data_IF_933899141626
#
_entry.id   IF_933899141626
#
_cell.length_a   1.000
_cell.length_b   1.000
_cell.length_c   1.000
_cell.angle_alpha   90.00
_cell.angle_beta   90.00
_cell.angle_gamma   90.00
#
_symmetry.space_group_name_H-M   'P 1'
#
loop_
_entity.id
_entity.type
_entity.pdbx_description
1 polymer ?
#
# COMPACT_ATOMS: atom_id res chain seq x y z
N UNK A 1 -1.09 20.25 -9.65
CA UNK A 1 -1.42 19.38 -10.80
C UNK A 1 0.14 19.18 -10.44
N UNK A 2 1.51 19.47 -10.44
CA UNK A 2 2.54 18.99 -10.65
C UNK A 2 3.30 18.12 -9.72
N UNK A 3 2.35 17.86 -8.22
CA UNK A 3 3.55 17.62 -7.09
C UNK A 3 2.27 15.91 -7.71
N UNK A 4 0.98 15.57 -8.09
CA UNK A 4 0.62 14.76 -7.70
C UNK A 4 1.23 13.59 -9.04
N UNK A 5 1.86 14.53 -10.00
CA UNK A 5 2.51 13.93 -11.22
C UNK A 5 3.43 13.57 -11.01
N UNK A 6 4.66 14.11 -10.23
CA UNK A 6 5.44 13.85 -9.42
C UNK A 6 5.44 12.57 -8.61
N UNK A 7 4.55 12.43 -7.94
CA UNK A 7 4.49 11.50 -6.80
C UNK A 7 3.82 9.77 -8.13
N UNK A 8 3.26 10.08 -8.92
CA UNK A 8 2.86 9.37 -10.48
C UNK A 8 4.47 8.50 -10.88
N UNK A 9 4.85 9.55 -10.96
CA UNK A 9 6.57 9.24 -11.63
C UNK A 9 7.53 8.56 -10.60
N UNK A 10 7.59 9.41 -9.33
CA UNK A 10 8.26 8.72 -8.61
C UNK A 10 7.85 7.38 -7.86
N UNK A 11 6.66 6.75 -8.17
CA UNK A 11 6.04 5.48 -7.97
C UNK A 11 6.61 4.65 -8.93
N UNK A 12 6.35 5.47 -9.70
CA UNK A 12 6.57 4.34 -11.19
C UNK A 12 5.28 3.65 -11.70
N UNK A 13 4.14 4.42 -11.04
CA UNK A 13 2.78 3.87 -12.01
C UNK A 13 2.77 4.58 -12.92
N UNK A 14 2.85 3.61 -14.31
CA UNK A 14 2.65 3.38 -15.66
C UNK A 14 1.10 3.71 -15.58
N UNK A 15 0.21 4.50 -15.33
CA UNK A 15 -1.44 4.50 -16.33
C UNK A 15 -2.11 2.97 -16.16
N UNK A 16 -2.01 1.69 -16.19
CA UNK A 16 -2.27 0.93 -16.70
C UNK A 16 -3.03 -0.39 -15.78
N UNK A 17 -2.81 -0.15 -14.83
CA UNK A 17 -3.82 -1.59 -13.59
C UNK A 17 -4.79 -0.80 -12.83
N UNK A 18 -5.04 0.22 -12.54
CA UNK A 18 -5.93 0.70 -11.46
C UNK A 18 -7.31 1.31 -11.92
N UNK A 19 -7.42 1.59 -13.80
CA UNK A 19 -8.82 2.08 -14.20
C UNK A 19 -9.14 1.19 -14.91
N UNK A 20 -10.46 0.76 -15.68
CA UNK A 20 -10.91 -0.08 -16.44
C UNK A 20 -10.80 0.08 -17.86
N UNK A 21 -10.42 -1.21 -17.81
CA UNK A 21 -9.37 -1.00 -19.36
C UNK A 21 -10.51 -0.47 -20.62
N UNK A 22 -11.46 -0.51 -20.45
CA UNK A 22 -12.53 0.34 -21.60
C UNK A 22 -11.95 1.59 -21.58
N UNK A 23 -12.37 2.00 -20.20
CA UNK A 23 -12.20 3.57 -20.37
C UNK A 23 -10.62 3.90 -20.61
N UNK A 24 -9.61 3.18 -20.31
CA UNK A 24 -7.91 3.28 -21.38
C UNK A 24 -8.21 3.33 -22.34
N UNK A 25 -9.01 1.86 -23.12
CA UNK A 25 -9.12 2.18 -24.47
C UNK A 25 -9.18 3.74 -24.97
N UNK A 26 -10.53 4.21 -24.76
CA UNK A 26 -11.27 5.38 -25.06
C UNK A 26 -10.56 6.21 -25.11
N UNK A 27 -9.87 6.72 -23.72
CA UNK A 27 -9.27 7.77 -23.71
C UNK A 27 -7.82 8.09 -24.39
N UNK A 28 -7.30 6.58 -24.38
CA UNK A 28 -5.82 7.03 -25.56
C UNK A 28 -6.62 6.95 -26.96
N UNK A 29 -7.79 7.07 -27.37
CA UNK A 29 -7.85 6.65 -28.52
C UNK A 29 -8.58 8.56 -28.63
N UNK A 30 -9.51 9.01 -27.88
CA UNK A 30 -9.48 10.09 -28.02
C UNK A 30 -9.00 11.55 -27.61
N UNK A 31 -8.13 11.32 -26.34
CA UNK A 31 -7.17 12.26 -25.74
C UNK A 31 -5.52 11.70 -25.62
N UNK A 32 -4.67 11.70 -26.77
CA UNK A 32 -3.76 11.86 -27.17
C UNK A 32 -2.62 12.41 -26.64
N UNK A 33 -2.83 13.57 -26.13
CA UNK A 33 -1.90 14.76 -25.34
C UNK A 33 -2.20 14.57 -23.76
N UNK A 34 -3.31 13.86 -23.26
CA UNK A 34 -3.28 13.97 -21.56
C UNK A 34 -3.03 12.38 -20.80
N UNK A 35 -1.83 13.02 -20.03
CA UNK A 35 -1.83 11.90 -18.98
C UNK A 35 -2.72 11.38 -17.80
N UNK A 36 -3.07 10.07 -17.45
CA UNK A 36 -3.72 9.93 -16.30
C UNK A 36 -3.04 9.91 -15.13
N UNK A 37 -2.94 10.53 -14.21
CA UNK A 37 -2.20 11.06 -13.00
C UNK A 37 -3.30 10.29 -11.72
N UNK A 38 -2.48 9.50 -11.16
CA UNK A 38 -3.28 8.64 -10.28
C UNK A 38 -3.40 9.31 -9.27
N UNK A 39 -4.63 9.30 -8.01
CA UNK A 39 -4.98 10.06 -6.83
C UNK A 39 -4.15 9.46 -5.77
N UNK A 40 -3.98 10.27 -4.80
CA UNK A 40 -3.61 9.53 -3.60
C UNK A 40 -4.73 8.53 -3.02
N UNK A 41 -5.83 8.61 -3.48
CA UNK A 41 -6.78 7.38 -2.44
C UNK A 41 -6.68 5.91 -3.18
N UNK A 42 -6.05 5.86 -4.66
CA UNK A 42 -5.71 4.79 -5.52
C UNK A 42 -4.95 3.81 -4.64
N UNK A 43 -4.10 4.81 -4.62
CA UNK A 43 -2.31 4.18 -4.08
C UNK A 43 -2.31 4.15 -2.98
N UNK A 44 -3.15 4.41 -2.00
CA UNK A 44 -3.34 4.16 -0.11
C UNK A 44 -4.54 2.42 -0.68
N UNK A 45 -5.41 2.55 -1.05
CA UNK A 45 -6.00 1.58 -1.38
C UNK A 45 -5.64 0.10 -2.06
N UNK A 46 -4.31 0.54 -2.88
CA UNK A 46 -3.66 -1.17 -2.98
C UNK A 46 -2.80 -1.77 -1.66
N UNK A 47 -2.52 -0.33 -1.03
CA UNK A 47 -1.28 -0.58 0.11
C UNK A 47 -2.37 -0.99 0.97
N UNK A 48 -3.49 -0.60 1.41
CA UNK A 48 -4.29 -1.26 2.28
C UNK A 48 -4.80 -2.93 1.87
N UNK A 49 -5.12 -2.69 0.73
CA UNK A 49 -5.07 -4.15 0.15
C UNK A 49 -4.22 -5.35 -0.08
N UNK A 50 -3.19 -4.87 0.34
CA UNK A 50 -1.90 -5.84 0.66
C UNK A 50 -1.71 -6.05 2.00
N UNK A 51 -1.99 -4.76 3.22
CA UNK A 51 -1.85 -5.22 4.70
C UNK A 51 -2.94 -6.10 4.88
N UNK A 52 -4.25 -6.25 3.82
CA UNK A 52 -5.50 -7.34 4.42
C UNK A 52 -5.31 -8.48 3.74
N UNK A 53 -4.23 -8.72 2.69
CA UNK A 53 -3.53 -10.08 2.74
C UNK A 53 -3.31 -10.79 3.10
N UNK A 54 -2.17 -9.40 3.63
CA UNK A 54 -0.82 -10.35 4.96
C UNK A 54 -1.87 -10.85 5.98
N UNK A 55 -3.37 -9.73 6.52
CA UNK A 55 -4.03 -10.61 7.74
C UNK A 55 -4.66 -11.75 7.67
N UNK A 56 -5.03 -12.04 6.30
CA UNK A 56 -5.57 -13.49 5.98
C UNK A 56 -4.70 -14.93 5.60
N UNK A 57 -3.47 -14.38 5.29
CA UNK A 57 -2.20 -14.80 5.56
C UNK A 57 -1.91 -15.53 7.00
N UNK A 58 -1.79 -15.02 7.47
CA UNK A 58 -1.99 -14.91 8.92
C UNK A 58 -2.86 -15.79 9.78
N UNK A 59 -4.14 -15.32 9.45
CA UNK A 59 -5.30 -15.83 9.84
C UNK A 59 -5.17 -17.23 9.42
N UNK A 60 -4.62 -17.37 8.13
CA UNK A 60 -4.46 -19.02 7.90
C UNK A 60 -3.60 -19.96 8.35
N UNK A 61 -2.67 -19.39 8.63
CA UNK A 61 -1.22 -20.07 9.69
C UNK A 61 -1.74 -19.86 11.18
N UNK A 62 -2.74 -19.07 11.41
CA UNK A 62 -2.91 -19.05 13.05
C UNK A 62 -3.54 -20.53 13.91
N UNK A 63 -3.39 -20.97 14.80
CA UNK A 63 -3.78 -21.34 15.84
C UNK A 63 -5.36 -20.78 16.19
N UNK A 64 -6.17 -21.38 17.07
CA UNK A 64 -7.88 -20.91 17.03
C UNK A 64 -7.78 -19.39 17.49
N UNK A 65 -6.97 -19.48 18.97
CA UNK A 65 -6.76 -18.31 19.99
C UNK A 65 -6.18 -16.71 19.10
N UNK A 66 -5.44 -17.01 17.75
CA UNK A 66 -5.29 -16.15 17.14
C UNK A 66 -6.20 -15.83 15.89
N UNK A 67 -6.88 -16.75 15.65
CA UNK A 67 -7.70 -16.79 14.45
C UNK A 67 -8.71 -15.81 15.40
N UNK A 68 -9.39 -15.93 16.59
CA UNK A 68 -10.53 -14.99 17.12
C UNK A 68 -10.12 -13.86 17.22
N UNK A 69 -8.53 -13.62 17.55
CA UNK A 69 -8.22 -11.98 18.07
C UNK A 69 -8.15 -11.29 16.24
N UNK A 70 -7.96 -12.01 15.11
CA UNK A 70 -7.72 -11.68 13.94
C UNK A 70 -9.21 -11.30 12.85
N UNK A 71 -10.58 -12.04 13.82
CA UNK A 71 -11.65 -12.41 13.42
C UNK A 71 -12.35 -10.95 13.59
N UNK A 72 -13.07 -9.98 12.83
CA UNK A 72 -13.88 -8.94 12.68
C UNK A 72 -13.03 -7.52 12.99
N UNK A 73 -11.53 -7.88 13.02
CA UNK A 73 -10.67 -6.51 13.49
C UNK A 73 -10.10 -6.06 12.32
N UNK A 74 -10.47 -6.18 10.55
CA UNK A 74 -9.94 -6.25 9.16
C UNK A 74 -10.20 -3.90 9.70
N UNK A 75 -11.33 -3.92 10.09
CA UNK A 75 -11.55 -2.43 9.70
C UNK A 75 -10.31 -1.64 10.46
N UNK A 76 -10.24 -2.27 11.93
CA UNK A 76 -9.38 -1.84 13.22
C UNK A 76 -7.96 -1.76 12.35
N UNK A 77 -7.64 -2.87 11.32
CA UNK A 77 -6.16 -2.57 11.12
C UNK A 77 -5.76 -1.67 9.90
N UNK A 78 -7.18 -1.40 9.48
CA UNK A 78 -7.02 -1.04 8.36
C UNK A 78 -7.35 0.85 8.03
N UNK A 79 -7.54 1.33 9.63
CA UNK A 79 -8.01 2.18 10.12
C UNK A 79 -6.81 2.84 10.15
N UNK A 80 -6.69 4.59 10.33
CA UNK A 80 -5.41 5.23 10.67
C UNK A 80 -5.37 5.38 12.19
N UNK A 81 -4.06 4.80 12.81
CA UNK A 81 -4.01 4.56 14.43
C UNK A 81 -4.90 6.03 15.09
N UNK A 82 -4.41 6.94 14.48
CA UNK A 82 -5.08 8.73 15.24
C UNK A 82 -6.44 8.58 14.99
N UNK A 83 -6.90 8.17 14.32
CA UNK A 83 -8.47 7.77 14.18
C UNK A 83 -9.41 6.94 15.07
N UNK A 84 -8.46 5.82 15.85
CA UNK A 84 -9.16 4.87 16.66
C UNK A 84 -9.18 5.73 18.06
N UNK A 85 -10.19 4.99 18.29
CA UNK A 85 -10.39 5.49 19.88
C UNK A 85 -10.94 4.39 21.02
N UNK A 86 -10.78 4.50 22.21
CA UNK A 86 -11.20 3.88 23.08
C UNK A 86 -10.85 2.19 23.06
N UNK A 87 -11.79 1.06 23.21
CA UNK A 87 -11.15 -0.55 22.78
C UNK A 87 -11.14 -0.54 21.13
N UNK A 88 -10.90 0.32 20.25
CA UNK A 88 -10.56 -0.11 18.46
C UNK A 88 -9.23 -0.29 18.95
N UNK A 89 -8.34 0.98 19.74
CA UNK A 89 -7.04 1.72 19.52
C UNK A 89 -6.89 0.29 20.43
N UNK A 90 -6.90 0.12 21.86
CA UNK A 90 -6.79 -1.12 22.51
C UNK A 90 -6.35 -2.49 21.54
N UNK A 91 -7.25 -3.24 20.96
CA UNK A 91 -7.13 -3.94 20.26
C UNK A 91 -6.56 -4.44 19.16
N UNK A 92 -6.14 -2.84 18.41
CA UNK A 92 -5.36 -2.79 17.24
C UNK A 92 -3.73 -3.05 18.13
N UNK A 93 -3.21 -2.26 19.49
CA UNK A 93 -2.62 -2.10 19.88
C UNK A 93 -2.07 -3.63 20.48
N UNK A 94 -2.62 -4.62 20.99
CA UNK A 94 -2.45 -5.68 21.63
C UNK A 94 -2.54 -6.89 20.01
N UNK A 95 -3.24 -6.47 19.24
CA UNK A 95 -3.17 -7.76 17.79
C UNK A 95 -1.53 -7.43 17.60
N UNK A 96 -0.95 -5.66 17.44
CA UNK A 96 0.05 -5.63 16.95
C UNK A 96 1.44 -6.16 17.70
N UNK A 97 1.22 -6.12 19.09
CA UNK A 97 2.11 -6.46 19.93
C UNK A 97 2.11 -8.29 19.88
N UNK A 98 0.95 -8.93 19.32
CA UNK A 98 0.75 -10.51 19.32
C UNK A 98 1.38 -11.08 18.04
N UNK A 99 1.13 -10.00 16.69
CA UNK A 99 1.62 -10.68 16.02
C UNK A 99 2.68 -9.55 14.67
N UNK A 100 3.99 -10.17 14.95
CA UNK A 100 5.15 -8.95 14.34
C UNK A 100 5.09 -9.05 13.15
N UNK A 101 4.68 -9.64 12.33
CA UNK A 101 4.57 -9.79 10.83
C UNK A 101 3.57 -8.74 10.44
N UNK A 102 2.22 -8.46 11.15
CA UNK A 102 1.09 -7.62 10.84
C UNK A 102 1.38 -6.40 11.56
N UNK A 103 2.10 -6.35 12.67
CA UNK A 103 3.25 -5.03 13.15
C UNK A 103 3.90 -4.15 11.75
N UNK A 104 4.84 -4.77 11.42
CA UNK A 104 5.78 -4.56 10.37
C UNK A 104 4.65 -3.99 9.25
N UNK A 105 4.01 -4.79 8.67
CA UNK A 105 2.85 -4.26 7.46
C UNK A 105 2.10 -3.08 8.24
N UNK A 106 1.63 -3.13 9.35
CA UNK A 106 0.74 -2.04 9.45
C UNK A 106 1.68 -0.75 10.02
N UNK A 107 3.14 -0.85 10.51
CA UNK A 107 4.03 0.36 10.27
C UNK A 107 4.22 0.85 8.92
N UNK A 108 4.53 -0.02 7.96
CA UNK A 108 4.71 0.57 6.26
C UNK A 108 3.38 1.28 5.45
N UNK A 109 2.23 0.86 6.39
CA UNK A 109 1.25 1.45 5.69
C UNK A 109 0.75 2.94 6.54
N UNK A 110 1.01 3.00 7.28
CA UNK A 110 1.14 4.36 8.55
C UNK A 110 2.36 5.33 8.17
N UNK A 111 3.57 4.92 7.56
CA UNK A 111 4.20 5.70 7.54
C UNK A 111 4.26 6.44 5.69
N UNK A 112 3.46 5.43 4.88
CA UNK A 112 3.26 5.61 3.66
C UNK A 112 2.56 7.17 3.85
N UNK A 113 2.08 7.37 4.18
CA UNK A 113 0.63 8.91 4.41
C UNK A 113 1.95 9.91 4.12
N UNK A 114 3.07 9.94 5.20
CA UNK A 114 3.81 11.04 4.88
C UNK A 114 4.58 11.29 3.60
N UNK A 115 4.74 10.39 2.25
CA UNK A 115 4.89 10.88 1.07
C UNK A 115 4.03 11.94 0.60
N UNK A 116 2.98 12.27 1.37
CA UNK A 116 2.05 13.62 0.69
C UNK A 116 2.51 14.88 1.72
N UNK A 117 3.36 14.60 2.75
CA UNK A 117 3.57 15.61 3.60
C UNK A 117 4.60 16.45 3.20
N UNK A 118 5.65 15.46 1.96
CA UNK A 118 6.66 16.50 1.48
C UNK A 118 6.43 17.58 0.83
N UNK A 119 7.29 19.00 0.85
CA UNK A 119 7.08 19.65 -0.45
C UNK A 119 8.33 19.69 -1.29
N UNK A 120 9.48 18.92 -1.17
CA UNK A 120 10.58 18.67 -1.34
C UNK A 120 10.89 17.53 -1.95
N UNK A 121 10.95 17.56 -3.53
CA UNK A 121 11.10 16.40 -4.32
C UNK A 121 12.48 15.38 -3.90
N UNK A 122 13.29 16.01 -3.51
CA UNK A 122 14.56 15.15 -2.91
C UNK A 122 14.52 14.40 -1.56
N UNK A 123 13.53 15.05 -0.66
CA UNK A 123 12.86 14.38 0.27
C UNK A 123 11.94 13.34 0.45
N UNK A 124 10.75 13.57 -0.64
CA UNK A 124 10.18 12.50 -1.34
C UNK A 124 10.74 11.60 -1.34
N UNK A 125 11.55 11.56 -2.53
CA UNK A 125 12.40 10.63 -3.34
C UNK A 125 13.14 9.79 -2.05
N UNK A 126 14.17 10.44 -1.35
CA UNK A 126 14.71 9.66 -0.29
C UNK A 126 13.94 8.89 0.74
N UNK A 127 12.71 9.19 1.25
CA UNK A 127 11.69 8.46 1.95
C UNK A 127 11.14 7.20 0.84
N UNK A 128 10.74 7.32 -0.24
CA UNK A 128 10.33 6.60 -1.00
C UNK A 128 11.40 5.51 -1.09
N UNK A 129 12.64 5.74 -1.58
CA UNK A 129 13.92 4.75 -1.22
C UNK A 129 14.06 3.84 -0.13
N UNK A 130 13.70 5.05 1.13
CA UNK A 130 13.81 3.93 2.80
C UNK A 130 12.68 3.27 2.38
N UNK A 131 11.82 3.59 2.25
CA UNK A 131 10.31 2.51 2.33
C UNK A 131 10.36 1.49 1.70
N UNK A 132 10.89 1.63 0.59
CA UNK A 132 11.06 0.55 -0.63
C UNK A 132 12.36 -0.55 0.02
N UNK A 133 13.14 -0.48 0.87
CA UNK A 133 14.01 -1.06 1.73
C UNK A 133 13.46 -1.69 2.75
N UNK A 134 13.15 -0.60 3.23
CA UNK A 134 11.96 -1.73 4.89
C UNK A 134 10.91 -2.72 3.79
N UNK A 135 10.34 -2.20 2.77
CA UNK A 135 9.55 -3.34 2.25
C UNK A 135 10.43 -4.72 1.64
N UNK A 136 11.54 -4.86 1.16
CA UNK A 136 12.35 -5.54 0.87
C UNK A 136 12.74 -6.86 1.89
N UNK A 137 13.12 -6.28 3.09
CA UNK A 137 12.83 -6.92 4.27
C UNK A 137 11.65 -7.63 4.96
N UNK A 138 10.28 -7.47 4.58
CA UNK A 138 9.17 -8.70 4.34
C UNK A 138 8.52 -9.54 3.78
N UNK A 139 9.87 -10.01 2.82
CA UNK A 139 10.05 -10.74 2.11
C UNK A 139 9.16 -10.74 0.57
N UNK A 140 9.43 -11.33 -0.02
CA UNK A 140 9.05 -11.37 -2.15
C UNK A 140 7.49 -11.10 -1.79
N UNK A 141 6.79 -11.85 -0.98
CA UNK A 141 5.08 -11.91 -1.04
C UNK A 141 4.62 -10.30 -0.86
N UNK A 142 5.21 -10.05 0.46
CA UNK A 142 4.86 -8.77 0.81
C UNK A 142 5.15 -7.38 -0.22
N UNK A 143 6.40 -7.35 -0.92
CA UNK A 143 6.59 -6.51 -1.72
C UNK A 143 5.85 -7.02 -3.08
N UNK A 144 6.05 -8.18 -3.44
CA UNK A 144 4.93 -8.51 -4.41
C UNK A 144 3.43 -7.89 -4.66
N UNK A 145 2.79 -8.01 -3.40
CA UNK A 145 1.14 -7.37 -3.58
C UNK A 145 1.19 -6.33 -3.15
N UNK A 146 2.30 -5.51 -2.57
CA UNK A 146 2.12 -3.88 -2.58
C UNK A 146 2.66 -3.40 -3.66
N UNK A 147 3.90 -3.66 -4.42
CA UNK A 147 4.69 -3.39 -5.37
C UNK A 147 3.87 -3.78 -6.42
N UNK A 148 3.09 -4.60 -6.60
CA UNK A 148 2.35 -5.22 -7.81
C UNK A 148 1.45 -4.04 -9.04
N UNK A 149 0.80 -2.99 -8.36
CA UNK A 149 0.55 -2.03 -8.68
C UNK A 149 1.77 -0.87 -9.92
N UNK A 150 2.66 -0.89 -8.90
CA UNK A 150 3.89 -0.08 -9.27
C UNK A 150 4.84 -0.53 -10.27
N UNK A 151 4.74 -2.43 -10.53
CA UNK A 151 5.92 -2.94 -11.37
C UNK A 151 4.95 -3.42 -12.46
N UNK A 152 6.05 -3.08 -14.10
CA UNK A 152 5.58 -3.60 -15.22
C UNK A 152 4.80 -5.12 -14.97
N UNK A 153 3.76 -5.39 -15.76
CA UNK A 153 3.10 -7.09 -16.01
C UNK A 153 4.55 -6.99 -16.91
N UNK A 154 5.56 -8.10 -16.18
CA UNK A 154 6.33 -9.55 -16.70
C UNK A 154 7.99 -8.90 -17.39
N UNK A 155 8.43 -7.78 -17.31
CA UNK A 155 9.22 -7.33 -17.90
C UNK A 155 10.30 -6.36 -16.85
N UNK A 156 11.34 -7.12 -15.98
CA UNK A 156 11.81 -7.45 -15.13
C UNK A 156 12.36 -8.66 -14.57
N UNK A 157 12.33 -9.78 -15.14
CA UNK A 157 13.23 -11.09 -15.13
C UNK A 157 14.64 -10.73 -15.76
N UNK A 158 14.99 -9.51 -14.80
CA UNK A 158 16.80 -9.44 -15.23
C UNK A 158 17.74 -10.52 -14.08
N UNK A 159 17.78 -11.59 -13.90
CA UNK A 159 18.90 -11.94 -13.39
C UNK A 159 18.92 -12.15 -12.22
#
# INVERSE_FOLDING_TARGET
MEWNNFITELLGIKGWKVTWKGFQWRFKEHCHSVQIIYDKFHIVRHLLNALNEVRKEEFRKAGEGMRELLCGKKFILLSCMENLKGDAKAALKYLLKVNRRLYKAYLLKESFGQLWSYTSRTWAMKFWDKWKEQLKWMGYYFQHFVMRPFYKDGIDRED
#
